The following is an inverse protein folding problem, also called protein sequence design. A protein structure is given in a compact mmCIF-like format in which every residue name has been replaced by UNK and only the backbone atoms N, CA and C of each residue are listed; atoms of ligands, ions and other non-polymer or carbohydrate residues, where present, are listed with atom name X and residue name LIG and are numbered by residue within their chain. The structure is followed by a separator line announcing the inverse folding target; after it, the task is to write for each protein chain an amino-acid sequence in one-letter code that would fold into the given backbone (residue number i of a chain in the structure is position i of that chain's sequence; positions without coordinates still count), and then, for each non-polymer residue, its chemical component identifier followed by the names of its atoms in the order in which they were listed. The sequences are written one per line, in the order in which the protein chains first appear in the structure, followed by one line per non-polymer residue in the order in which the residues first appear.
data_IF_285756228913
#
_entry.id   IF_285756228913
#
_cell.length_a   1.000
_cell.length_b   1.000
_cell.length_c   1.000
_cell.angle_alpha   90.00
_cell.angle_beta   90.00
_cell.angle_gamma   90.00
#
_symmetry.space_group_name_H-M   'P 1'
#
loop_
_entity.id
_entity.type
_entity.pdbx_description
1 polymer ?
#
# COMPACT_ATOMS: atom_id res chain seq x y z
N UNK A 1 -16.76 -6.97 -6.61
CA UNK A 1 -15.48 -6.79 -5.82
C UNK A 1 -14.91 -7.85 -6.33
N UNK A 2 -13.74 -7.56 -6.85
CA UNK A 2 -12.38 -8.82 -7.47
C UNK A 2 -12.02 -9.31 -6.49
N UNK A 3 -10.68 -9.41 -6.59
CA UNK A 3 -9.87 -10.15 -6.02
C UNK A 3 -9.03 -9.25 -5.02
N UNK A 4 -9.15 -8.54 -4.84
CA UNK A 4 -8.02 -7.31 -4.14
C UNK A 4 -8.01 -7.47 -2.84
N UNK A 5 -9.24 -7.48 -2.74
CA UNK A 5 -9.40 -7.46 -1.47
C UNK A 5 -9.04 -9.24 -0.24
N UNK A 6 -9.00 -10.04 -0.72
CA UNK A 6 -8.77 -11.33 -0.51
C UNK A 6 -7.19 -11.50 -0.70
N UNK A 7 -6.38 -10.51 -2.06
CA UNK A 7 -5.45 -10.72 -1.16
C UNK A 7 -4.40 -10.21 -0.41
N UNK A 8 -5.13 -8.53 0.09
CA UNK A 8 -5.08 -7.90 0.85
C UNK A 8 -4.52 -8.90 2.58
N UNK A 9 -5.95 -9.68 2.09
CA UNK A 9 -6.12 -10.36 3.52
C UNK A 9 -5.22 -11.63 3.61
N UNK A 10 -5.12 -12.14 2.40
CA UNK A 10 -3.90 -13.02 2.60
C UNK A 10 -2.42 -12.94 2.95
N UNK A 11 -2.23 -11.62 2.18
CA UNK A 11 -0.55 -11.05 2.31
C UNK A 11 -0.58 -10.89 3.83
N UNK A 12 -1.74 -10.28 4.27
CA UNK A 12 -1.76 -9.86 6.03
C UNK A 12 -1.39 -11.01 7.32
N UNK A 13 -1.41 -12.17 6.66
CA UNK A 13 -1.40 -13.44 7.26
C UNK A 13 -1.72 -13.48 8.57
N UNK A 14 -2.87 -12.93 8.84
CA UNK A 14 -3.71 -13.18 9.97
C UNK A 14 -3.05 -12.31 10.88
N UNK A 15 -2.79 -11.11 10.22
CA UNK A 15 -2.32 -9.65 11.35
C UNK A 15 -3.70 -8.70 11.28
N UNK A 16 -3.87 -8.31 12.36
CA UNK A 16 -5.29 -7.74 12.43
C UNK A 16 -5.45 -6.57 11.28
N UNK A 17 -6.66 -6.84 10.89
CA UNK A 17 -7.46 -5.65 9.99
C UNK A 17 -8.34 -4.66 10.20
N UNK A 18 -8.07 -3.54 9.73
CA UNK A 18 -9.24 -2.49 10.20
C UNK A 18 -9.80 -2.38 8.78
N UNK A 19 -11.31 -2.59 8.72
CA UNK A 19 -12.88 -2.79 8.01
C UNK A 19 -12.72 -1.50 7.52
N UNK A 20 -12.75 -0.32 7.70
CA UNK A 20 -12.68 0.66 6.90
C UNK A 20 -11.43 1.54 6.62
N UNK A 21 -10.43 0.65 6.54
CA UNK A 21 -9.24 1.04 6.24
C UNK A 21 -8.96 0.26 4.90
N UNK A 22 -9.37 -1.18 5.13
CA UNK A 22 -9.74 -2.39 3.71
C UNK A 22 -10.34 -1.74 2.71
N UNK A 23 -11.70 -1.01 3.37
CA UNK A 23 -12.24 -0.34 1.85
C UNK A 23 -11.55 0.73 1.54
N UNK A 24 -10.94 1.54 2.18
CA UNK A 24 -10.38 2.56 1.59
C UNK A 24 -9.61 2.10 0.29
N UNK A 25 -8.68 1.01 1.09
CA UNK A 25 -7.16 0.63 0.57
C UNK A 25 -7.87 -0.60 -0.99
N UNK A 26 -8.60 -1.13 -0.79
CA UNK A 26 -9.53 -1.86 -1.80
C UNK A 26 -10.18 -0.77 -2.98
N UNK A 27 -10.93 0.27 -2.73
CA UNK A 27 -11.19 1.23 -3.61
C UNK A 27 -10.39 1.68 -4.01
N UNK A 28 -8.78 2.48 -3.71
CA UNK A 28 -7.62 3.02 -4.36
C UNK A 28 -7.06 2.10 -4.86
N UNK A 29 -6.68 0.64 -5.14
CA UNK A 29 -6.07 0.17 -5.58
C UNK A 29 -6.61 -0.77 -6.97
N UNK A 30 -7.44 -0.29 -7.64
CA UNK A 30 -8.19 -0.60 -8.84
C UNK A 30 -7.06 -0.72 -9.59
N UNK A 31 -7.07 -1.91 -10.64
CA UNK A 31 -6.09 -1.74 -11.59
C UNK A 31 -4.74 -2.31 -11.28
N UNK A 32 -4.56 -2.62 -10.13
CA UNK A 32 -3.53 -3.01 -9.78
C UNK A 32 -2.90 -4.34 -9.40
N UNK A 33 -1.76 -5.19 -9.74
CA UNK A 33 -1.39 -6.26 -9.84
C UNK A 33 -1.60 -7.04 -8.36
N UNK A 34 -1.22 -8.68 -8.38
CA UNK A 34 -0.84 -8.89 -7.19
C UNK A 34 0.16 -8.54 -6.68
N UNK A 35 1.38 -8.09 -6.87
CA UNK A 35 2.53 -8.17 -7.01
C UNK A 35 2.86 -6.70 -6.12
N UNK A 36 1.92 -5.57 -6.18
CA UNK A 36 1.68 -4.37 -6.01
C UNK A 36 1.20 -4.88 -4.49
N UNK A 37 0.00 -5.71 -4.81
CA UNK A 37 -0.96 -5.55 -2.80
C UNK A 37 0.15 -6.39 -2.05
N UNK A 38 1.02 -6.88 -2.47
CA UNK A 38 1.81 -7.72 -1.79
C UNK A 38 3.13 -6.62 -1.27
N UNK A 39 3.47 -6.03 -2.26
CA UNK A 39 4.29 -5.00 -1.60
C UNK A 39 3.81 -4.05 -0.39
N UNK A 40 2.46 -3.65 -1.01
CA UNK A 40 1.87 -2.42 -0.32
C UNK A 40 1.47 -2.94 1.07
N UNK A 41 1.13 -4.52 1.69
CA UNK A 41 1.46 -4.76 3.06
C UNK A 41 2.74 -5.05 3.57
N UNK A 42 3.92 -5.53 2.65
CA UNK A 42 4.90 -5.08 3.19
C UNK A 42 5.79 -4.16 3.70
N UNK A 43 5.13 -3.10 2.57
CA UNK A 43 5.66 -1.77 3.10
C UNK A 43 4.98 -1.26 4.63
N UNK A 44 3.26 -1.57 4.87
CA UNK A 44 2.95 -1.40 6.04
C UNK A 44 3.50 -2.28 7.01
N UNK A 45 3.85 -2.91 7.13
CA UNK A 45 4.82 -3.94 7.85
C UNK A 45 6.19 -3.23 8.43
N UNK A 46 6.89 -2.97 7.24
CA UNK A 46 8.25 -2.30 7.67
C UNK A 46 8.00 -1.06 8.56
N UNK A 47 7.33 -0.58 8.34
CA UNK A 47 6.56 0.87 8.96
C UNK A 47 6.38 0.61 10.17
N UNK A 48 6.05 0.09 10.43
CA UNK A 48 5.67 -0.61 11.91
C UNK A 48 7.19 -1.03 12.66
N UNK A 49 7.41 -1.91 11.84
CA UNK A 49 8.78 -2.52 12.62
C UNK A 49 9.68 -0.90 12.40
N UNK A 50 10.22 -0.36 12.11
CA UNK A 50 10.64 1.02 11.86
C UNK A 50 10.13 2.43 12.81
N UNK A 51 9.29 1.93 13.41
CA UNK A 51 8.51 3.17 14.12
C UNK A 51 8.86 2.49 15.75
N UNK A 52 9.11 0.85 15.65
CA UNK A 52 9.44 0.38 17.17
C UNK A 52 7.60 0.06 17.52
N UNK A 53 6.71 0.40 16.57
CA UNK A 53 5.30 0.27 16.99
C UNK A 53 4.93 -1.81 16.63
N UNK A 54 3.41 -2.01 17.76
CA UNK A 54 3.13 -3.14 17.35
C UNK A 54 2.70 -3.58 16.15
N UNK A 55 3.22 -4.35 15.38
CA UNK A 55 2.86 -5.04 14.21
C UNK A 55 1.50 -5.20 14.04
N UNK A 56 0.62 -4.42 13.37
CA UNK A 56 -0.84 -4.84 13.19
C UNK A 56 -0.58 -3.76 11.66
N UNK A 57 -1.96 -4.00 10.93
CA UNK A 57 -2.14 -3.16 9.79
C UNK A 57 -3.43 -2.55 10.24
N UNK A 58 -3.87 -2.42 11.36
CA UNK A 58 -4.92 -1.73 11.53
C UNK A 58 -4.54 -0.22 11.92
N UNK A 59 -5.41 0.44 11.94
CA UNK A 59 -5.28 2.77 11.28
C UNK A 59 -5.54 2.71 10.52
N UNK A 60 -3.93 3.52 10.32
CA UNK A 60 -4.11 3.80 8.91
C UNK A 60 -2.66 3.64 8.28
N UNK A 61 -1.71 2.58 8.67
CA UNK A 61 -0.84 2.02 8.26
C UNK A 61 -0.29 1.52 6.68
N UNK A 62 -1.80 1.37 5.99
CA UNK A 62 -1.90 0.48 4.79
C UNK A 62 -2.08 1.78 4.09
N UNK A 63 -2.91 2.80 4.38
CA UNK A 63 -2.74 3.87 3.79
C UNK A 63 -1.78 4.53 3.25
N UNK A 64 -1.02 4.79 4.54
CA UNK A 64 0.35 5.73 4.53
C UNK A 64 1.15 4.79 3.76
N UNK A 65 1.32 3.40 3.43
CA UNK A 65 1.57 3.05 2.37
C UNK A 65 1.51 2.85 1.28
N UNK A 66 0.54 2.88 0.91
CA UNK A 66 0.05 3.39 -0.03
C UNK A 66 -0.09 4.66 -1.17
N UNK A 67 -0.11 5.39 0.04
CA UNK A 67 0.38 7.13 -0.38
C UNK A 67 2.04 6.84 -0.72
N UNK A 68 2.68 6.33 -0.39
CA UNK A 68 4.19 6.06 -0.50
C UNK A 68 4.66 5.67 -1.44
N UNK A 69 4.01 4.57 -2.03
CA UNK A 69 3.98 3.98 -3.47
C UNK A 69 3.56 4.62 -4.48
N UNK A 70 2.44 5.36 -4.35
CA UNK A 70 1.90 6.32 -5.24
C UNK A 70 2.71 7.58 -5.86
N UNK A 71 3.27 7.65 -4.27
CA UNK A 71 4.40 8.96 -4.78
C UNK A 71 5.25 8.69 -5.96
N UNK A 72 6.00 7.73 -5.03
CA UNK A 72 7.43 6.54 -6.36
C UNK A 72 6.54 6.55 -7.29
N UNK A 73 5.59 5.81 -7.12
CA UNK A 73 5.11 5.74 -8.93
C UNK A 73 5.35 7.07 -9.83
N UNK A 74 4.43 7.95 -9.41
CA UNK A 74 4.17 9.23 -9.85
C UNK A 74 5.42 9.91 -10.28
N UNK A 75 6.19 9.64 -9.55
CA UNK A 75 7.72 10.05 -9.59
C UNK A 75 8.37 9.53 -10.28
N UNK A 76 8.64 7.99 -10.47
CA UNK A 76 9.06 7.23 -11.44
C UNK A 76 8.40 8.29 -13.39
N UNK A 77 7.14 8.04 -13.07
CA UNK A 77 6.07 7.99 -14.24
C UNK A 77 6.69 9.20 -14.65
N UNK A 78 7.03 10.56 -14.39
CA UNK A 78 6.84 11.95 -14.46
C UNK A 78 8.41 11.82 -15.07
N UNK A 79 9.50 10.88 -14.83
CA UNK A 79 11.10 11.01 -15.74
C UNK A 79 10.84 10.20 -16.39
N UNK A 80 10.27 8.86 -16.41
CA UNK A 80 10.11 7.83 -17.99
C UNK A 80 9.75 9.37 -19.03
N UNK A 81 8.31 10.04 -18.81
CA UNK A 81 8.09 10.62 -19.58
C UNK A 81 8.74 12.03 -20.47
N UNK A 82 10.24 12.34 -19.27
CA UNK A 82 11.09 13.12 -19.71
C UNK A 82 10.39 14.76 -19.08
N UNK A 83 9.19 14.50 -18.07
CA UNK A 83 8.80 15.54 -16.75
C UNK A 83 10.01 15.67 -16.53
N UNK A 84 11.17 16.43 -16.37
CA UNK A 84 12.63 16.84 -15.44
C UNK A 84 11.64 17.74 -14.86
N UNK A 85 11.74 17.29 -13.45
CA UNK A 85 12.07 18.45 -12.07
C UNK A 85 12.40 19.61 -12.74
N UNK A 86 11.46 20.63 -12.59
CA UNK A 86 12.73 21.68 -12.31
C UNK A 86 13.82 22.48 -12.08
N UNK A 87 14.67 22.71 -12.25
CA UNK A 87 15.81 22.82 -11.56
C UNK A 87 15.96 23.44 -10.47
#
# INVERSE_FOLDING_TARGET
ADGRERLLRLYARGLPLDAAQVARVVAATEGVTASYMRELVRRAVVRRIDAAAPVTLEGTVLDEALAELTDERSTLTRALLGGAPPA
#
